data_IF_460588725291
#
_entry.id   IF_460588725291
#
_cell.length_a   1.000
_cell.length_b   1.000
_cell.length_c   1.000
_cell.angle_alpha   90.00
_cell.angle_beta   90.00
_cell.angle_gamma   90.00
#
_symmetry.space_group_name_H-M   'P 1'
#
loop_
_entity.id
_entity.type
_entity.pdbx_description
1 polymer ?
#
# COMPACT_ATOMS: atom_id res chain seq x y z
N UNK A 1 -42.18 29.05 10.73
CA UNK A 1 -41.22 28.09 10.18
C UNK A 1 -42.01 26.82 10.91
N UNK A 2 -41.79 26.09 9.76
CA UNK A 2 -42.12 25.24 10.25
C UNK A 2 -41.46 23.68 10.05
N UNK A 3 -41.33 22.93 11.43
CA UNK A 3 -40.16 22.04 11.80
C UNK A 3 -40.08 21.30 10.43
N UNK A 4 -40.80 20.72 9.61
CA UNK A 4 -40.69 19.96 8.35
C UNK A 4 -40.11 20.92 7.57
N UNK A 5 -40.10 22.06 7.52
CA UNK A 5 -38.44 22.96 6.55
C UNK A 5 -37.65 23.01 6.90
N UNK A 6 -37.38 23.00 8.54
CA UNK A 6 -35.99 22.64 8.71
C UNK A 6 -35.60 21.49 8.86
N UNK A 7 -36.47 20.65 9.02
CA UNK A 7 -35.48 19.10 8.89
C UNK A 7 -35.22 18.89 7.37
N UNK A 8 -35.80 19.49 6.19
CA UNK A 8 -35.80 19.11 5.06
C UNK A 8 -33.78 19.82 4.75
N UNK A 9 -34.34 20.96 5.61
CA UNK A 9 -33.02 21.98 5.29
C UNK A 9 -31.88 21.31 6.00
N UNK A 10 -31.62 20.70 7.06
CA UNK A 10 -30.76 20.32 7.64
C UNK A 10 -30.47 18.98 6.94
N UNK A 11 -31.57 18.35 6.41
CA UNK A 11 -31.03 17.44 5.81
C UNK A 11 -30.23 17.09 4.65
N UNK A 12 -30.57 18.12 3.79
CA UNK A 12 -29.94 18.92 2.41
C UNK A 12 -28.76 18.88 2.99
N UNK A 13 -28.47 19.88 4.02
CA UNK A 13 -26.77 20.21 4.45
C UNK A 13 -25.82 18.89 4.49
N UNK A 14 -26.57 17.94 5.40
CA UNK A 14 -25.95 17.00 5.80
C UNK A 14 -25.67 16.12 4.58
N UNK A 15 -26.81 15.43 3.85
CA UNK A 15 -26.05 15.15 2.42
C UNK A 15 -24.89 15.92 1.64
N UNK A 16 -24.83 17.48 1.01
CA UNK A 16 -23.94 18.15 1.31
C UNK A 16 -22.81 18.13 1.93
N UNK A 17 -22.76 18.25 2.59
CA UNK A 17 -21.59 17.70 3.61
C UNK A 17 -20.85 15.90 3.65
N UNK A 18 -21.90 15.55 3.97
CA UNK A 18 -21.40 13.77 3.17
C UNK A 18 -20.94 13.67 1.78
N UNK A 19 -21.53 14.02 0.99
CA UNK A 19 -20.44 14.29 -0.45
C UNK A 19 -19.49 15.43 -0.47
N UNK A 20 -19.04 16.25 0.31
CA UNK A 20 -18.07 17.08 0.24
C UNK A 20 -16.45 16.30 0.51
N UNK A 21 -17.41 15.61 2.31
CA UNK A 21 -16.40 14.50 2.46
C UNK A 21 -16.26 13.55 1.76
N UNK A 22 -16.73 12.89 1.10
CA UNK A 22 -16.30 11.42 -0.14
C UNK A 22 -15.43 12.10 -0.66
N UNK A 23 -15.43 13.41 -1.45
CA UNK A 23 -14.29 14.51 -2.10
C UNK A 23 -13.22 14.62 -1.88
N UNK A 24 -13.52 14.40 -0.32
CA UNK A 24 -12.30 15.09 0.49
C UNK A 24 -11.66 13.68 1.03
N UNK A 25 -11.93 13.04 0.97
CA UNK A 25 -11.30 11.47 1.48
C UNK A 25 -10.51 11.03 0.34
N UNK A 26 -11.53 11.19 -1.42
CA UNK A 26 -10.38 10.43 -2.49
C UNK A 26 -9.56 11.40 -3.06
N UNK A 27 -9.43 12.85 -2.53
CA UNK A 27 -8.55 13.84 -3.17
C UNK A 27 -7.34 13.67 -1.85
N UNK A 28 -7.79 12.94 -0.98
CA UNK A 28 -6.37 13.14 -0.16
C UNK A 28 -5.66 11.84 -0.03
N UNK A 29 -6.62 10.48 -0.21
CA UNK A 29 -5.95 9.06 -0.81
C UNK A 29 -4.75 9.46 -1.83
N UNK A 30 -5.46 10.14 -3.22
CA UNK A 30 -4.78 10.46 -4.37
C UNK A 30 -3.46 11.10 -4.18
N UNK A 31 -3.40 12.23 -3.34
CA UNK A 31 -2.64 12.73 -3.07
C UNK A 31 -1.20 12.31 -2.23
N UNK A 32 -1.78 11.23 -1.26
CA UNK A 32 -0.83 10.53 -0.62
C UNK A 32 -0.15 9.56 -1.55
N UNK A 33 -1.11 8.71 -2.66
CA UNK A 33 -0.55 7.69 -3.32
C UNK A 33 0.50 8.38 -3.90
N UNK A 34 0.57 9.32 -4.68
CA UNK A 34 1.37 10.21 -5.32
C UNK A 34 2.63 10.44 -4.55
N UNK A 35 2.83 10.91 -3.36
CA UNK A 35 4.05 11.66 -2.36
C UNK A 35 4.77 10.07 -1.96
N UNK A 36 3.80 9.18 -1.68
CA UNK A 36 3.96 7.66 -1.37
C UNK A 36 4.96 7.36 -2.76
N UNK A 37 4.47 7.19 -4.07
CA UNK A 37 5.26 6.75 -4.75
C UNK A 37 6.89 7.00 -5.16
N UNK A 38 6.61 8.70 -5.05
CA UNK A 38 8.18 9.29 -5.21
C UNK A 38 9.30 8.86 -4.24
N UNK A 39 8.30 9.03 -2.40
CA UNK A 39 8.80 8.65 -1.40
C UNK A 39 9.66 7.16 -1.59
N UNK A 40 8.65 6.47 -1.96
CA UNK A 40 9.65 4.68 -2.07
C UNK A 40 10.45 4.68 -3.23
N UNK A 41 10.40 5.01 -4.14
CA UNK A 41 11.65 5.49 -5.44
C UNK A 41 12.44 5.78 -4.94
N UNK A 42 12.61 6.86 -4.24
CA UNK A 42 13.73 7.51 -3.52
C UNK A 42 14.53 6.55 -1.94
N UNK A 43 14.01 6.26 -1.54
CA UNK A 43 14.13 4.99 -0.60
C UNK A 43 14.86 4.02 -1.13
N UNK A 44 14.33 3.88 -2.20
CA UNK A 44 14.71 2.48 -2.60
C UNK A 44 16.06 2.80 -3.27
N UNK A 45 16.38 4.29 -4.12
CA UNK A 45 17.86 4.47 -4.49
C UNK A 45 18.57 4.55 -3.50
N UNK A 46 18.08 4.80 -2.05
CA UNK A 46 19.22 4.86 -1.44
C UNK A 46 19.36 3.31 -0.80
N UNK A 47 18.55 2.64 -0.36
CA UNK A 47 18.58 1.07 -0.04
C UNK A 47 19.93 0.71 -1.29
N UNK A 48 19.82 0.76 -2.34
CA UNK A 48 21.04 0.72 -3.66
C UNK A 48 22.03 1.00 -3.01
N UNK A 49 22.29 2.01 -2.97
CA UNK A 49 23.84 2.65 -2.89
C UNK A 49 24.31 2.24 -1.62
N UNK A 50 23.22 2.18 -0.21
CA UNK A 50 23.54 1.88 1.32
C UNK A 50 24.06 0.21 0.89
N UNK A 51 23.31 -0.60 -0.15
CA UNK A 51 23.80 -2.06 -0.34
C UNK A 51 25.20 -1.35 -1.04
N UNK A 52 25.70 -1.36 -2.10
CA UNK A 52 26.90 -0.89 -2.81
C UNK A 52 27.80 -0.59 -1.84
N UNK A 53 27.78 0.26 -0.90
CA UNK A 53 28.87 0.80 0.03
C UNK A 53 29.07 -0.55 1.16
N UNK A 54 27.83 -1.20 1.35
CA UNK A 54 28.28 -2.67 2.45
C UNK A 54 29.12 -3.62 1.69
N UNK A 55 28.89 -3.48 0.16
CA UNK A 55 29.86 -4.62 -0.79
C UNK A 55 30.98 -4.42 -0.32
N UNK A 56 31.49 -2.81 -0.73
CA UNK A 56 32.83 -2.39 -0.86
C UNK A 56 33.55 -2.50 0.45
N UNK A 57 32.66 -2.50 1.90
CA UNK A 57 33.35 -2.64 2.98
C UNK A 57 34.04 -4.04 3.29
N UNK A 58 32.92 -4.70 2.96
CA UNK A 58 32.83 -6.24 3.30
C UNK A 58 34.28 -7.10 2.41
N UNK A 59 33.92 -6.55 1.10
CA UNK A 59 34.74 -7.14 0.23
C UNK A 59 36.51 -6.28 0.22
N UNK A 60 36.62 -5.17 0.35
CA UNK A 60 37.64 -4.58 0.41
C UNK A 60 38.77 -4.41 1.82
N UNK A 61 37.35 -4.08 3.03
CA UNK A 61 38.09 -3.79 4.37
C UNK A 61 37.97 -4.80 4.91
N UNK A 62 37.04 -5.57 5.07
CA UNK A 62 36.94 -6.98 6.12
C UNK A 62 37.48 -8.55 5.71
N UNK A 63 37.99 -8.44 3.81
CA UNK A 63 38.31 -9.29 3.00
C UNK A 63 37.37 -10.75 3.19
N UNK A 64 36.21 -10.50 3.64
CA UNK A 64 34.83 -11.45 3.79
C UNK A 64 34.21 -11.27 2.91
N UNK A 65 33.64 -12.27 2.25
CA UNK A 65 32.76 -11.89 0.70
C UNK A 65 31.52 -11.45 1.20
N UNK A 66 30.55 -10.98 0.12
CA UNK A 66 29.53 -10.31 0.76
C UNK A 66 28.05 -11.23 -0.43
N UNK A 67 27.51 -11.56 0.41
CA UNK A 67 25.94 -12.13 0.01
C UNK A 67 24.91 -11.07 0.03
N UNK A 68 24.40 -10.32 -1.56
CA UNK A 68 23.49 -9.88 -1.70
C UNK A 68 22.29 -10.14 -0.57
N UNK A 69 21.40 -9.36 -0.15
CA UNK A 69 20.37 -9.34 0.76
C UNK A 69 18.87 -9.60 -0.47
N UNK A 70 18.13 -10.34 -0.29
CA UNK A 70 17.13 -10.92 -0.99
C UNK A 70 16.10 -10.02 -0.23
N UNK A 71 15.66 -9.05 -1.20
CA UNK A 71 14.99 -7.77 -0.84
C UNK A 71 13.29 -8.48 -1.89
N UNK A 72 12.62 -8.61 -1.81
CA UNK A 72 11.59 -8.91 -2.74
C UNK A 72 10.60 -7.86 -3.12
N UNK A 73 10.72 -6.18 -1.93
CA UNK A 73 10.23 -5.13 -2.46
C UNK A 73 10.98 -4.22 -3.03
N UNK A 74 12.23 -4.59 -4.17
CA UNK A 74 12.77 -3.86 -4.46
C UNK A 74 12.43 -3.36 -5.88
N UNK A 75 12.14 -4.33 -6.44
CA UNK A 75 12.13 -4.98 -7.62
C UNK A 75 10.47 -4.08 -8.29
N UNK A 76 10.09 -3.43 -7.84
CA UNK A 76 9.22 -2.67 -7.82
C UNK A 76 8.72 -1.19 -7.39
N UNK A 77 7.75 -0.18 -8.01
CA UNK A 77 7.92 0.97 -7.39
C UNK A 77 6.36 0.69 -7.54
N UNK A 78 5.53 1.29 -5.73
CA UNK A 78 4.18 1.63 -5.82
C UNK A 78 3.35 0.53 -5.78
N UNK A 79 2.27 0.31 -5.77
CA UNK A 79 0.95 -0.66 -5.19
C UNK A 79 0.93 -1.58 -5.05
N UNK A 80 1.66 -2.93 -4.62
CA UNK A 80 1.33 -4.03 -4.95
C UNK A 80 -0.20 -4.71 -5.13
N UNK A 81 -0.76 -4.76 -6.00
CA UNK A 81 -2.17 -4.80 -6.44
C UNK A 81 -2.77 -3.60 -6.19
N UNK A 82 -2.83 -2.64 -7.27
CA UNK A 82 -4.04 -1.51 -7.04
C UNK A 82 -5.28 -2.08 -7.05
N UNK A 83 -5.82 -0.84 -6.66
CA UNK A 83 -7.74 -1.09 -6.75
C UNK A 83 -8.04 -1.82 -7.72
N UNK A 84 -7.85 -1.99 -8.68
CA UNK A 84 -8.49 -2.58 -10.05
C UNK A 84 -7.65 -3.91 -10.31
N UNK A 85 -6.39 -4.16 -9.91
CA UNK A 85 -5.90 -5.58 -9.50
C UNK A 85 -6.28 -6.52 -8.10
N UNK A 86 -6.82 -5.36 -7.03
CA UNK A 86 -7.59 -6.51 -6.30
C UNK A 86 -8.68 -6.88 -6.55
N UNK A 87 -9.93 -5.94 -7.58
CA UNK A 87 -11.41 -5.98 -8.45
C UNK A 87 -11.37 -7.27 -9.67
N UNK A 88 -9.95 -6.96 -9.88
CA UNK A 88 -9.59 -8.22 -10.67
C UNK A 88 -9.48 -9.24 -10.48
N UNK A 89 -8.84 -9.61 -9.60
CA UNK A 89 -8.53 -10.87 -8.38
C UNK A 89 -9.48 -11.03 -7.96
N UNK A 90 -10.12 -10.50 -7.07
CA UNK A 90 -11.65 -10.55 -6.42
C UNK A 90 -12.43 -10.66 -7.53
N UNK A 91 -12.70 -10.56 -8.59
CA UNK A 91 -13.65 -11.17 -9.43
C UNK A 91 -13.29 -12.62 -10.19
N UNK A 92 -11.67 -12.44 -10.16
CA UNK A 92 -11.02 -14.22 -10.37
C UNK A 92 -11.49 -15.00 -9.46
N UNK A 93 -11.22 -14.66 -8.21
CA UNK A 93 -11.88 -15.45 -6.99
C UNK A 93 -13.13 -16.34 -6.76
N UNK A 94 -13.81 -15.09 -6.98
CA UNK A 94 -15.61 -15.19 -7.38
C UNK A 94 -15.70 -16.47 -7.91
N UNK A 95 -15.42 -15.88 -9.39
CA UNK A 95 -15.55 -16.98 -10.49
C UNK A 95 -15.31 -18.33 -9.87
N UNK A 96 -14.03 -18.38 -9.98
CA UNK A 96 -13.25 -19.19 -9.21
C UNK A 96 -14.38 -20.68 -8.22
N UNK A 97 -14.60 -20.07 -7.33
CA UNK A 97 -15.82 -20.52 -6.36
C UNK A 97 -16.92 -20.40 -6.71
N UNK A 98 -17.89 -19.97 -7.83
CA UNK A 98 -18.91 -20.34 -8.14
C UNK A 98 -18.76 -21.68 -9.30
N UNK A 99 -17.74 -21.85 -9.83
CA UNK A 99 -17.52 -23.00 -10.38
C UNK A 99 -16.92 -24.09 -9.38
N UNK A 100 -18.01 -24.76 -8.87
CA UNK A 100 -18.35 -26.06 -7.85
C UNK A 100 -17.93 -27.34 -8.83
N UNK A 101 -16.49 -27.88 -8.54
CA UNK A 101 -16.32 -29.00 -8.80
C UNK A 101 -14.79 -29.47 -7.94
N UNK A 102 -15.72 -30.67 -6.60
CA UNK A 102 -14.35 -31.08 -5.48
C UNK A 102 -13.65 -32.14 -6.12
N UNK A 103 -12.40 -31.83 -6.18
CA UNK A 103 -11.47 -32.43 -7.08
C UNK A 103 -10.00 -32.01 -6.51
N UNK A 104 -9.59 -31.81 -5.33
CA UNK A 104 -8.34 -31.80 -4.75
C UNK A 104 -7.07 -33.07 -5.75
N UNK A 105 -6.29 -32.66 -6.39
CA UNK A 105 -5.10 -33.20 -5.86
C UNK A 105 -3.68 -31.99 -5.74
N UNK A 106 -3.25 -31.34 -4.94
CA UNK A 106 -2.07 -31.35 -4.95
C UNK A 106 -1.80 -29.99 -4.17
N UNK A 107 -0.99 -29.53 -3.00
CA UNK A 107 -0.58 -28.71 -2.48
C UNK A 107 -0.25 -27.82 -2.87
N UNK A 108 -1.12 -26.43 -1.68
CA UNK A 108 -0.57 -25.21 -1.81
C UNK A 108 0.84 -25.39 -1.39
N UNK A 109 1.86 -24.77 -2.19
CA UNK A 109 3.05 -24.26 -2.10
C UNK A 109 2.83 -23.27 -0.41
N UNK A 110 3.63 -23.60 0.47
CA UNK A 110 3.37 -22.50 1.64
C UNK A 110 4.28 -22.14 1.65
N UNK A 111 4.07 -21.07 0.91
CA UNK A 111 4.52 -19.90 0.56
C UNK A 111 3.92 -18.71 1.45
N UNK A 112 5.15 -18.57 2.75
CA UNK A 112 4.32 -17.31 3.73
C UNK A 112 4.57 -15.83 2.71
N UNK A 113 3.38 -15.83 2.85
CA UNK A 113 3.12 -14.40 2.70
C UNK A 113 3.73 -13.37 3.26
N UNK A 114 4.21 -12.36 2.78
CA UNK A 114 4.41 -11.41 4.08
C UNK A 114 4.19 -11.00 5.06
N UNK A 115 4.13 -10.73 6.47
CA UNK A 115 3.39 -10.49 7.80
C UNK A 115 2.76 -8.81 7.35
N UNK A 116 1.11 -8.74 7.09
CA UNK A 116 0.70 -7.53 7.30
C UNK A 116 0.76 -7.12 8.29
N UNK A 117 2.10 -6.01 7.92
CA UNK A 117 2.59 -4.69 9.19
C UNK A 117 1.46 -4.20 8.93
N UNK A 118 0.96 -3.42 9.85
CA UNK A 118 -0.27 -3.12 10.43
C UNK A 118 0.62 -1.32 9.97
N UNK A 119 0.13 -0.60 9.54
CA UNK A 119 -0.04 0.67 8.96
C UNK A 119 0.44 1.82 10.04
N UNK A 120 1.53 1.55 10.72
CA UNK A 120 1.68 2.91 11.84
C UNK A 120 1.68 4.30 11.11
N UNK A 121 1.05 4.67 11.59
CA UNK A 121 0.66 6.56 10.84
C UNK A 121 1.49 6.61 12.23
N UNK A 122 2.60 6.94 11.76
CA UNK A 122 3.71 7.69 12.85
C UNK A 122 4.57 8.79 12.13
N UNK A 123 4.00 9.51 11.55
CA UNK A 123 4.83 10.97 11.06
C UNK A 123 4.68 11.66 12.79
N UNK A 124 5.94 11.29 13.18
CA UNK A 124 6.64 12.59 14.67
C UNK A 124 7.41 13.62 14.34
N UNK A 125 6.45 14.79 14.65
CA UNK A 125 7.07 15.86 14.41
C UNK A 125 8.56 16.41 14.62
N UNK A 126 9.36 16.51 13.33
CA UNK A 126 10.54 17.46 13.42
C UNK A 126 10.49 18.72 13.02
N UNK A 127 10.23 19.67 14.39
CA UNK A 127 10.59 21.17 14.28
C UNK A 127 12.44 21.17 14.56
N UNK A 128 12.83 21.90 13.89
CA UNK A 128 14.13 22.29 14.65
C UNK A 128 14.61 23.81 13.44
N UNK A 129 15.36 24.29 13.76
CA UNK A 129 15.31 25.66 14.66
C UNK A 129 14.84 26.57 14.00
#
# INVERSE_FOLDING_TARGET
QSLESELERVTGQFQETRGRMRHLARGRAEKFQRVWLVNEEEAKGLIREALDADRIIRIQQLGIPWEEPRLWFMENVGPLGGRREKKEAMQVAAKLLEGGNPGIPGGFPSGKGPPVVPFVLGISRRELP
#
